data_IF_555943532459
#
_entry.id   IF_555943532459
#
_cell.length_a   1.000
_cell.length_b   1.000
_cell.length_c   1.000
_cell.angle_alpha   90.00
_cell.angle_beta   90.00
_cell.angle_gamma   90.00
#
_symmetry.space_group_name_H-M   'P 1'
#
loop_
_entity.id
_entity.type
_entity.pdbx_description
1 polymer ?
#
# COMPACT_ATOMS: atom_id res chain seq x y z
N UNK A 1 41.48 12.70 -40.25
CA UNK A 1 40.75 13.13 -39.01
C UNK A 1 39.11 13.49 -38.96
N UNK A 2 38.61 12.87 -37.54
CA UNK A 2 37.00 12.18 -37.09
C UNK A 2 36.27 10.94 -37.31
N UNK A 3 36.72 10.59 -36.48
CA UNK A 3 36.40 9.13 -35.64
C UNK A 3 34.92 9.17 -35.90
N UNK A 4 33.72 8.49 -36.38
CA UNK A 4 32.39 8.31 -35.55
C UNK A 4 32.34 6.78 -35.33
N UNK A 5 33.08 6.54 -33.87
CA UNK A 5 32.62 5.39 -33.45
C UNK A 5 31.45 5.39 -33.50
N UNK A 6 30.57 4.57 -34.31
CA UNK A 6 29.38 3.88 -33.89
C UNK A 6 29.40 2.80 -32.69
N UNK A 7 28.74 3.05 -31.73
CA UNK A 7 29.06 1.94 -30.24
C UNK A 7 28.07 1.02 -30.85
N UNK A 8 28.88 -0.29 -30.72
CA UNK A 8 27.87 -1.64 -31.00
C UNK A 8 28.01 -1.65 -29.41
N UNK A 9 26.40 -1.40 -28.92
CA UNK A 9 26.27 -1.26 -27.61
C UNK A 9 26.95 -2.83 -26.78
N UNK A 10 27.17 -2.61 -26.02
CA UNK A 10 28.24 -3.48 -24.87
C UNK A 10 26.90 -4.91 -25.03
N UNK A 11 27.21 -6.29 -25.14
CA UNK A 11 25.87 -6.99 -24.71
C UNK A 11 25.69 -6.74 -23.26
N UNK A 12 26.18 -6.28 -22.32
CA UNK A 12 25.49 -5.77 -21.37
C UNK A 12 24.48 -4.41 -21.02
N UNK A 13 24.66 -3.59 -21.64
CA UNK A 13 23.69 -2.39 -22.60
C UNK A 13 22.38 -3.22 -22.92
N UNK A 14 22.53 -4.23 -23.87
CA UNK A 14 21.46 -4.79 -24.47
C UNK A 14 20.57 -5.78 -23.08
N UNK A 15 21.53 -6.90 -22.44
CA UNK A 15 20.95 -7.24 -21.48
C UNK A 15 19.96 -5.91 -20.59
N UNK A 16 20.85 -5.30 -20.30
CA UNK A 16 20.16 -4.11 -19.05
C UNK A 16 18.54 -3.72 -20.23
N UNK A 17 18.48 -3.62 -21.05
CA UNK A 17 17.64 -2.86 -21.84
C UNK A 17 16.41 -3.74 -21.82
N UNK A 18 17.07 -5.11 -22.16
CA UNK A 18 15.98 -6.45 -21.86
C UNK A 18 15.71 -6.41 -20.72
N UNK A 19 16.56 -6.57 -19.60
CA UNK A 19 15.93 -6.72 -18.29
C UNK A 19 14.72 -5.22 -17.86
N UNK A 20 15.11 -4.29 -18.07
CA UNK A 20 14.20 -2.97 -18.26
C UNK A 20 12.78 -3.24 -18.89
N UNK A 21 12.62 -3.61 -20.48
CA UNK A 21 11.61 -4.34 -20.88
C UNK A 21 11.22 -5.13 -20.27
N UNK A 22 11.63 -6.20 -19.31
CA UNK A 22 10.69 -7.43 -18.53
C UNK A 22 10.14 -6.64 -17.66
N UNK A 23 10.95 -5.39 -16.61
CA UNK A 23 10.68 -5.26 -15.52
C UNK A 23 9.52 -4.25 -15.96
N UNK A 24 9.56 -3.58 -17.21
CA UNK A 24 8.29 -2.74 -17.46
C UNK A 24 6.72 -3.61 -17.88
N UNK A 25 7.05 -4.76 -18.53
CA UNK A 25 6.26 -5.65 -19.14
C UNK A 25 5.75 -6.27 -17.53
N UNK A 26 6.10 -6.50 -16.57
CA UNK A 26 5.46 -6.77 -15.26
C UNK A 26 4.27 -5.94 -14.51
N UNK A 27 4.69 -4.12 -14.88
CA UNK A 27 4.22 -3.54 -14.36
C UNK A 27 2.99 -2.46 -15.44
N UNK A 28 3.14 -2.64 -16.93
CA UNK A 28 2.04 -2.61 -17.74
C UNK A 28 1.43 -4.01 -18.55
N UNK A 29 1.36 -4.94 -18.08
CA UNK A 29 0.67 -6.07 -18.83
C UNK A 29 -0.42 -6.22 -18.56
N UNK A 30 -1.57 -6.42 -19.53
CA UNK A 30 -2.63 -7.08 -19.74
C UNK A 30 -2.20 -8.49 -19.40
N UNK A 31 -2.12 -9.28 -18.33
CA UNK A 31 -1.75 -10.63 -17.94
C UNK A 31 -3.35 -11.23 -18.14
N UNK A 32 -3.31 -12.59 -19.16
CA UNK A 32 -4.66 -13.40 -18.71
C UNK A 32 -4.71 -14.02 -17.68
N UNK A 33 -3.80 -13.97 -16.36
CA UNK A 33 -3.66 -14.25 -15.62
C UNK A 33 -3.95 -13.46 -13.96
N UNK A 34 -4.78 -12.14 -14.80
CA UNK A 34 -5.02 -10.87 -14.06
C UNK A 34 -4.19 -10.27 -13.27
N UNK A 35 -2.92 -10.16 -13.47
CA UNK A 35 -2.17 -8.99 -13.23
C UNK A 35 -2.15 -7.52 -13.35
N UNK A 36 -3.12 -6.79 -12.52
CA UNK A 36 -3.27 -5.26 -12.94
C UNK A 36 -2.44 -4.65 -13.52
N UNK A 37 -2.80 -3.71 -14.55
CA UNK A 37 -2.68 -3.17 -15.95
C UNK A 37 -1.88 -1.84 -15.44
N UNK A 38 -2.27 -1.20 -14.07
CA UNK A 38 -2.11 0.41 -12.73
C UNK A 38 -1.18 -0.11 -11.38
N UNK A 39 -0.36 -0.80 -10.90
CA UNK A 39 0.39 -1.16 -9.80
C UNK A 39 0.90 -0.05 -9.25
N UNK A 40 1.01 1.08 -10.06
CA UNK A 40 1.61 2.05 -9.39
C UNK A 40 0.82 3.64 -9.84
N UNK A 41 -0.67 3.43 -10.40
CA UNK A 41 -1.14 4.40 -11.35
C UNK A 41 -2.15 4.98 -9.84
N UNK A 42 -3.19 4.49 -9.16
CA UNK A 42 -3.13 4.87 -7.85
C UNK A 42 -2.95 4.13 -6.63
N UNK A 43 -3.23 4.77 -5.49
CA UNK A 43 -2.28 4.96 -4.36
C UNK A 43 -2.60 3.10 -3.93
N UNK A 44 -3.44 2.48 -3.70
CA UNK A 44 -4.36 1.28 -3.79
C UNK A 44 -4.31 0.25 -4.67
N UNK A 45 -3.70 0.68 -5.62
CA UNK A 45 -3.67 -0.29 -6.76
C UNK A 45 -2.70 -1.63 -6.64
N UNK A 46 -3.15 -3.00 -7.18
CA UNK A 46 -2.89 -4.07 -6.92
C UNK A 46 -1.96 -4.41 -5.25
N UNK A 47 -2.84 -3.67 -4.24
CA UNK A 47 -2.45 -3.78 -2.49
C UNK A 47 -3.81 -4.33 -1.93
N UNK A 48 -5.16 -4.10 -2.55
CA UNK A 48 -6.13 -4.40 -1.95
C UNK A 48 -6.33 -6.07 -2.50
N UNK A 49 -7.17 -6.35 -1.78
CA UNK A 49 -7.22 -8.20 -1.52
C UNK A 49 -8.87 -7.93 -0.88
N UNK A 50 -10.09 -9.39 -1.64
CA UNK A 50 -10.80 -9.26 -1.13
C UNK A 50 -10.78 -10.26 0.23
N UNK A 51 -11.19 -10.12 1.06
CA UNK A 51 -11.44 -10.73 2.61
C UNK A 51 -12.20 -12.41 2.45
N UNK A 52 -13.26 -12.26 1.24
CA UNK A 52 -14.20 -13.28 1.21
C UNK A 52 -13.69 -14.59 0.67
N UNK A 53 -12.66 -13.92 -0.81
CA UNK A 53 -12.60 -14.56 -2.26
C UNK A 53 -10.98 -14.76 -2.01
N UNK A 54 -10.47 -14.07 -1.96
CA UNK A 54 -8.73 -13.60 -1.99
C UNK A 54 -8.43 -12.89 -3.25
N UNK A 55 -9.32 -12.55 -4.29
CA UNK A 55 -9.16 -11.76 -5.68
C UNK A 55 -8.92 -10.55 -5.18
N UNK A 56 -8.37 -10.02 -5.91
CA UNK A 56 -7.74 -8.32 -6.40
C UNK A 56 -8.90 -7.78 -6.23
N UNK A 57 -8.72 -6.40 -5.49
CA UNK A 57 -9.81 -5.52 -5.78
C UNK A 57 -9.43 -4.33 -6.84
N UNK A 58 -10.56 -3.93 -7.62
CA UNK A 58 -10.35 -3.21 -9.04
C UNK A 58 -11.26 -1.49 -8.29
N UNK A 59 -10.49 -0.51 -9.35
CA UNK A 59 -10.68 0.59 -8.94
C UNK A 59 -11.75 0.70 -10.22
N UNK A 60 -13.10 1.07 -9.50
CA UNK A 60 -14.07 2.20 -10.70
C UNK A 60 -14.67 3.13 -10.44
N UNK A 61 -14.97 3.65 -11.69
CA UNK A 61 -15.56 5.03 -11.26
C UNK A 61 -17.23 5.17 -11.66
N UNK A 62 -17.78 5.56 -10.66
CA UNK A 62 -19.39 5.72 -11.01
C UNK A 62 -19.55 7.47 -11.01
N UNK A 63 -21.00 7.47 -12.09
CA UNK A 63 -21.52 9.15 -12.26
C UNK A 63 -20.15 9.50 -13.39
N UNK A 64 -20.54 11.21 -14.02
CA UNK A 64 -20.29 11.70 -15.33
C UNK A 64 -20.04 12.81 -14.71
N UNK A 65 -18.69 13.75 -14.82
CA UNK A 65 -18.17 14.90 -14.90
C UNK A 65 -17.81 15.26 -13.50
N UNK A 66 -18.98 16.35 -13.08
CA UNK A 66 -18.18 16.55 -11.64
C UNK A 66 -19.26 15.96 -10.61
N UNK A 67 -19.87 14.57 -10.69
CA UNK A 67 -20.71 14.11 -9.50
C UNK A 67 -19.68 12.61 -9.64
N UNK A 68 -18.19 12.91 -10.44
CA UNK A 68 -17.54 11.57 -10.08
C UNK A 68 -17.43 10.37 -8.79
N UNK A 69 -17.26 9.61 -8.60
CA UNK A 69 -17.41 8.77 -7.61
C UNK A 69 -16.46 7.99 -7.48
N UNK A 70 -15.10 7.41 -6.84
CA UNK A 70 -14.95 6.07 -6.74
C UNK A 70 -14.50 5.41 -5.94
N UNK A 71 -14.61 3.68 -6.16
CA UNK A 71 -15.17 2.45 -5.66
C UNK A 71 -14.13 1.73 -5.76
N UNK A 72 -14.11 0.42 -5.15
CA UNK A 72 -13.18 -0.51 -5.49
C UNK A 72 -13.99 -1.86 -5.39
N UNK A 73 -13.79 -2.56 -6.48
CA UNK A 73 -14.89 -3.81 -6.26
C UNK A 73 -13.93 -4.83 -6.09
N UNK A 74 -14.70 -5.79 -5.94
CA UNK A 74 -13.83 -7.64 -5.86
C UNK A 74 -14.02 -8.10 -7.25
N UNK A 75 -12.61 -8.40 -8.19
CA UNK A 75 -12.45 -8.98 -9.29
C UNK A 75 -13.62 -10.23 -9.89
N UNK A 76 -13.44 -10.75 -8.50
CA UNK A 76 -13.92 -12.37 -8.63
C UNK A 76 -16.04 -11.90 -9.04
N UNK A 77 -16.26 -11.02 -8.15
CA UNK A 77 -17.74 -10.80 -8.22
C UNK A 77 -18.13 -9.65 -9.54
N UNK A 78 -17.28 -9.20 -9.82
CA UNK A 78 -17.38 -8.40 -11.23
C UNK A 78 -17.58 -8.92 -12.36
N UNK A 79 -16.65 -10.36 -12.47
CA UNK A 79 -16.72 -10.90 -13.46
C UNK A 79 -17.76 -12.39 -13.34
N UNK A 80 -18.13 -12.47 -12.43
CA UNK A 80 -18.71 -14.15 -11.95
C UNK A 80 -20.33 -13.47 -11.46
N UNK A 81 -20.06 -12.60 -10.65
CA UNK A 81 -21.77 -11.81 -10.08
C UNK A 81 -21.44 -12.32 -9.16
N UNK A 82 -22.36 -11.92 -8.30
CA UNK A 82 -22.95 -11.71 -6.45
C UNK A 82 -23.07 -13.10 -6.25
N UNK A 83 -23.28 -14.67 -6.67
CA UNK A 83 -23.07 -15.51 -6.15
C UNK A 83 -21.70 -16.15 -5.82
N UNK A 84 -20.79 -15.48 -6.56
CA UNK A 84 -19.08 -16.18 -6.73
C UNK A 84 -18.50 -14.87 -5.03
N UNK A 85 -18.77 -13.79 -5.06
CA UNK A 85 -18.76 -13.55 -3.66
C UNK A 85 -19.45 -12.31 -3.03
N UNK A 86 -19.95 -12.41 -1.90
CA UNK A 86 -20.63 -11.80 -1.16
C UNK A 86 -20.12 -10.45 -1.00
N UNK A 87 -18.79 -9.68 -1.53
CA UNK A 87 -18.04 -8.87 -0.72
C UNK A 87 -18.83 -7.74 -1.28
N UNK A 88 -19.14 -6.19 -0.08
CA UNK A 88 -19.04 -4.71 -0.06
C UNK A 88 -18.43 -4.14 -1.42
N UNK A 89 -18.89 -3.20 -2.07
CA UNK A 89 -18.25 -2.82 -2.84
C UNK A 89 -17.36 -1.33 -1.92
N UNK A 90 -16.09 -1.09 -1.90
CA UNK A 90 -15.88 0.16 -0.96
C UNK A 90 -15.05 1.39 -1.40
N UNK A 91 -15.94 2.45 -1.31
CA UNK A 91 -15.39 3.56 -1.21
C UNK A 91 -14.29 4.14 -0.93
N UNK A 92 -13.43 4.66 -2.63
CA UNK A 92 -12.01 5.12 -2.08
C UNK A 92 -11.63 6.35 -0.81
N UNK A 93 -12.72 7.50 -0.59
CA UNK A 93 -12.40 7.66 0.14
C UNK A 93 -12.75 7.34 1.28
N UNK A 94 -13.13 5.90 1.79
CA UNK A 94 -13.15 5.30 3.23
C UNK A 94 -12.19 4.76 3.09
N UNK A 95 -11.60 3.78 1.92
CA UNK A 95 -10.40 3.41 2.15
C UNK A 95 -8.81 4.47 2.73
N UNK A 96 -9.21 5.99 2.33
CA UNK A 96 -7.86 6.63 2.76
C UNK A 96 -8.31 7.14 4.06
N UNK A 97 -9.32 7.00 4.57
CA UNK A 97 -9.97 7.46 5.76
C UNK A 97 -8.88 6.39 6.79
N UNK A 98 -9.61 5.02 6.39
CA UNK A 98 -9.13 3.89 7.41
C UNK A 98 -7.83 4.03 7.14
N UNK A 99 -6.84 3.98 5.99
CA UNK A 99 -5.38 4.04 5.97
C UNK A 99 -4.43 5.25 6.70
N UNK A 100 -5.17 6.13 6.56
CA UNK A 100 -4.76 6.92 7.82
C UNK A 100 -4.99 7.20 8.74
N UNK A 101 -5.92 6.67 9.50
CA UNK A 101 -6.32 6.15 10.32
C UNK A 101 -5.49 5.32 11.31
N UNK A 102 -5.00 4.30 10.31
CA UNK A 102 -3.98 2.96 10.65
C UNK A 102 -3.15 3.57 10.65
N UNK A 103 -2.11 4.41 9.60
CA UNK A 103 -0.96 4.95 10.06
C UNK A 103 -0.84 5.80 11.03
N UNK A 104 -1.81 6.78 11.02
CA UNK A 104 -1.50 7.33 12.23
C UNK A 104 -1.24 6.58 13.66
N UNK A 105 -2.22 5.73 14.06
CA UNK A 105 -1.88 4.46 14.67
C UNK A 105 -1.02 3.91 15.05
N UNK A 106 -0.09 3.51 13.95
CA UNK A 106 1.06 3.05 14.05
C UNK A 106 2.25 3.88 14.26
N UNK A 107 2.13 4.90 13.71
CA UNK A 107 3.49 6.34 14.20
C UNK A 107 3.14 6.78 15.36
N UNK A 108 1.88 7.35 15.60
CA UNK A 108 1.29 7.52 16.93
C UNK A 108 1.14 6.75 18.34
N UNK A 109 1.25 5.41 17.84
CA UNK A 109 0.98 4.69 19.24
C UNK A 109 2.54 4.22 19.23
N UNK A 110 3.55 4.51 18.61
CA UNK A 110 4.79 4.44 19.42
C UNK A 110 5.42 5.32 20.18
N UNK A 111 5.03 7.10 19.84
CA UNK A 111 5.17 7.91 20.65
C UNK A 111 4.13 7.93 21.86
N UNK A 112 3.28 7.63 22.04
CA UNK A 112 2.45 7.38 23.24
C UNK A 112 2.58 6.27 24.03
N UNK A 113 3.31 5.37 23.71
CA UNK A 113 4.05 4.24 24.67
C UNK A 113 5.25 4.84 25.54
N UNK A 114 6.57 5.22 24.06
CA UNK A 114 7.06 5.73 24.83
C UNK A 114 7.06 6.98 26.01
N UNK A 115 5.94 8.12 25.78
CA UNK A 115 5.50 8.62 26.71
C UNK A 115 4.86 7.70 27.92
N UNK A 116 4.11 7.56 28.08
CA UNK A 116 3.34 6.33 28.79
C UNK A 116 4.22 5.29 29.87
N UNK A 117 5.63 4.86 29.05
CA UNK A 117 6.84 4.01 29.48
C UNK A 117 7.98 5.48 30.39
N UNK A 118 7.84 6.34 29.85
CA UNK A 118 8.55 7.39 30.36
C UNK A 118 7.90 7.73 31.76
N UNK A 119 6.46 8.16 31.78
CA UNK A 119 5.81 8.60 32.37
C UNK A 119 5.67 7.46 34.23
N UNK A 120 5.64 6.22 33.57
CA UNK A 120 5.92 5.03 34.24
C UNK A 120 7.18 4.73 35.41
N UNK A 121 8.09 4.81 34.44
CA UNK A 121 9.45 4.76 34.66
C UNK A 121 9.79 6.09 36.02
N UNK A 122 9.73 7.50 36.04
CA UNK A 122 9.44 8.80 36.42
C UNK A 122 8.65 8.38 37.76
N UNK A 123 7.48 7.71 38.08
CA UNK A 123 6.94 7.57 38.79
C UNK A 123 7.43 6.37 39.80
N UNK A 124 7.94 5.42 38.97
CA UNK A 124 8.84 4.28 39.84
C UNK A 124 10.22 4.58 40.70
N UNK A 125 10.80 5.38 40.12
CA UNK A 125 12.03 6.23 40.61
C UNK A 125 11.40 7.10 41.92
N UNK A 126 10.54 7.92 41.82
CA UNK A 126 10.26 8.92 42.55
C UNK A 126 9.26 8.05 44.08
N UNK A 127 8.92 6.64 43.89
CA UNK A 127 8.30 6.65 44.71
C UNK A 127 9.43 5.19 45.45
N UNK A 128 10.75 4.74 44.86
CA UNK A 128 11.63 4.10 45.35
C UNK A 128 12.65 5.10 46.01
N UNK A 129 12.57 6.82 45.80
CA UNK A 129 13.00 7.85 46.20
C UNK A 129 12.35 8.27 47.87
N UNK A 130 11.36 8.44 47.86
CA UNK A 130 10.30 8.48 48.97
C UNK A 130 10.71 7.04 49.97
N UNK A 131 10.78 6.25 49.95
CA UNK A 131 10.70 4.72 50.70
C UNK A 131 12.39 4.99 51.28
N UNK A 132 13.56 5.36 50.94
CA UNK A 132 14.63 5.69 50.88
C UNK A 132 14.81 6.63 52.06
N UNK A 133 13.87 8.18 51.82
CA UNK A 133 13.52 8.96 52.78
C UNK A 133 13.01 8.91 54.03
N UNK A 134 12.23 8.05 54.45
CA UNK A 134 11.25 7.35 55.47
C UNK A 134 11.85 6.51 56.23
N UNK A 135 12.91 5.95 55.41
CA UNK A 135 13.67 4.81 56.07
C UNK A 135 14.82 5.02 56.93
N UNK A 136 15.45 6.61 56.22
CA UNK A 136 16.21 6.92 57.30
C UNK A 136 16.79 7.99 58.54
#
# INVERSE_FOLDING_TARGET
MYLKAMNRSSSDDFAAVQAEFRRRSFIRGYSSTGKNQYGCKYPFSGMLFCYNCGAKLQRSCWGTGKTKSYIWKCTNKALNGLDACSAKDVKEKDLEKAFIRAMNRAIGGERAFLQQLLENIKTGIEQVEQEFTIGS
#
